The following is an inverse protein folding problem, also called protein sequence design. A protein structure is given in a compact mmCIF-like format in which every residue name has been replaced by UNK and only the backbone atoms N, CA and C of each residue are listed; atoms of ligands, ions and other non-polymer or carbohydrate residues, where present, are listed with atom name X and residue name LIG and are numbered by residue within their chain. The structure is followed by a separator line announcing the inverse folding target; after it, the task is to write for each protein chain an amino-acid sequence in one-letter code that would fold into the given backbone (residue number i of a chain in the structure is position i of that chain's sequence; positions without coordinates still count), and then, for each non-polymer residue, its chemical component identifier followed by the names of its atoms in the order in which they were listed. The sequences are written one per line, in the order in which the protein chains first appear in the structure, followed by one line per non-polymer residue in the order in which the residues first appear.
data_IF_064459141473
#
_entry.id   IF_064459141473
#
_cell.length_a   1.000
_cell.length_b   1.000
_cell.length_c   1.000
_cell.angle_alpha   90.00
_cell.angle_beta   90.00
_cell.angle_gamma   90.00
#
_symmetry.space_group_name_H-M   'P 1'
#
loop_
_entity.id
_entity.type
_entity.pdbx_description
1 polymer ?
#
# COMPACT_ATOMS: atom_id res chain seq x y z
N UNK A 1 -11.71 -6.30 21.78
CA UNK A 1 -12.27 -6.02 22.89
C UNK A 1 -11.26 -4.97 23.63
N UNK A 2 -12.08 -4.02 24.42
CA UNK A 2 -11.39 -3.27 25.22
C UNK A 2 -10.67 -3.83 26.59
N UNK A 3 -10.35 -3.14 27.56
CA UNK A 3 -9.84 -3.37 28.58
C UNK A 3 -11.56 -3.80 29.76
N UNK A 4 -12.46 -2.92 29.29
CA UNK A 4 -13.56 -3.56 30.02
C UNK A 4 -14.32 -4.07 29.85
N UNK A 5 -13.94 -5.11 28.80
CA UNK A 5 -14.46 -6.26 28.19
C UNK A 5 -15.64 -6.08 27.59
N UNK A 6 -15.56 -4.43 27.33
CA UNK A 6 -16.49 -4.35 25.78
C UNK A 6 -16.53 -4.59 24.47
N UNK A 7 -17.13 -5.15 23.44
CA UNK A 7 -17.15 -5.55 22.36
C UNK A 7 -17.16 -4.14 21.34
N UNK A 8 -16.32 -4.10 20.32
CA UNK A 8 -16.42 -3.08 19.04
C UNK A 8 -16.58 -3.61 17.85
N UNK A 9 -17.79 -3.38 16.65
CA UNK A 9 -17.70 -3.43 15.77
C UNK A 9 -16.97 -2.52 14.68
N UNK A 10 -15.71 -2.85 14.12
CA UNK A 10 -15.08 -1.82 13.62
C UNK A 10 -14.48 -2.19 12.36
N UNK A 11 -14.26 -1.30 11.28
CA UNK A 11 -13.55 -1.52 9.95
C UNK A 11 -12.02 -0.94 10.24
N UNK A 12 -11.06 -0.54 11.06
CA UNK A 12 -10.20 0.33 10.85
C UNK A 12 -9.39 0.24 9.53
N UNK A 13 -8.53 0.99 9.86
CA UNK A 13 -7.18 0.78 8.66
C UNK A 13 -6.42 0.37 9.54
N UNK A 14 -5.38 -0.70 8.59
CA UNK A 14 -4.90 -2.42 9.37
C UNK A 14 -3.76 -2.49 8.35
N UNK A 15 -2.80 -2.21 8.97
CA UNK A 15 -1.12 -2.48 8.56
C UNK A 15 -0.92 -4.46 8.95
N UNK A 16 -1.23 -4.49 7.28
CA UNK A 16 -0.75 -5.94 7.17
C UNK A 16 0.72 -6.79 6.98
N UNK A 17 1.53 -5.84 5.90
CA UNK A 17 3.02 -6.43 6.08
C UNK A 17 3.41 -4.38 6.21
N UNK A 18 4.88 -5.36 6.77
CA UNK A 18 5.79 -3.91 6.59
C UNK A 18 6.95 -4.49 7.07
N UNK A 19 7.59 -3.55 5.96
CA UNK A 19 9.00 -4.39 5.63
C UNK A 19 10.19 -3.04 5.36
N UNK A 20 11.28 -3.20 5.72
CA UNK A 20 12.35 -2.08 5.36
C UNK A 20 13.75 -2.95 5.20
N UNK A 21 14.13 -3.39 3.70
CA UNK A 21 15.78 -4.06 3.45
C UNK A 21 16.40 -4.10 4.95
N UNK A 22 16.99 -5.13 5.08
CA UNK A 22 17.81 -4.68 6.18
C UNK A 22 18.94 -4.34 6.32
N UNK A 23 19.56 -3.70 4.67
CA UNK A 23 20.68 -2.44 4.66
C UNK A 23 20.25 -1.40 5.46
N UNK A 24 18.77 -1.01 5.23
CA UNK A 24 18.48 0.38 5.32
C UNK A 24 17.42 0.57 6.60
N UNK A 25 17.29 -0.61 7.40
CA UNK A 25 16.88 -0.44 8.81
C UNK A 25 17.40 0.64 9.95
N UNK A 26 16.63 0.97 10.59
CA UNK A 26 16.97 2.06 11.96
C UNK A 26 17.49 3.45 11.23
N UNK A 27 17.21 3.19 9.72
CA UNK A 27 17.89 4.99 9.80
C UNK A 27 16.39 6.10 9.00
N UNK A 28 15.52 5.47 9.48
CA UNK A 28 14.46 6.17 9.49
C UNK A 28 13.35 6.17 8.23
N UNK A 29 13.71 5.71 7.61
CA UNK A 29 12.61 4.96 6.35
C UNK A 29 11.36 4.54 6.62
N UNK A 30 11.61 3.38 7.37
CA UNK A 30 10.13 2.97 8.27
C UNK A 30 9.22 4.15 8.77
N UNK A 31 9.99 4.74 9.21
CA UNK A 31 9.15 6.28 9.85
C UNK A 31 8.32 7.01 8.75
N UNK A 32 9.54 7.69 7.91
CA UNK A 32 9.16 8.22 6.90
C UNK A 32 7.57 7.27 5.85
N UNK A 33 8.00 6.01 5.73
CA UNK A 33 6.88 4.97 4.84
C UNK A 33 5.75 5.20 5.53
N UNK A 34 5.83 4.66 7.00
CA UNK A 34 4.64 5.06 7.61
C UNK A 34 3.74 5.96 8.07
N UNK A 35 4.26 7.47 8.19
CA UNK A 35 4.25 8.91 8.26
C UNK A 35 3.09 9.21 6.79
N UNK A 36 4.05 8.50 5.67
CA UNK A 36 3.14 8.79 4.51
C UNK A 36 2.29 8.13 4.02
N UNK A 37 1.90 6.59 4.37
CA UNK A 37 0.43 5.98 4.85
C UNK A 37 -0.74 6.82 5.75
N UNK A 38 -0.10 6.88 6.99
CA UNK A 38 -1.06 7.95 7.47
C UNK A 38 -1.55 9.22 7.11
N UNK A 39 -0.82 10.04 6.55
CA UNK A 39 -1.53 11.08 5.65
C UNK A 39 -2.31 10.75 4.44
N UNK A 40 -1.90 10.47 3.47
CA UNK A 40 -2.58 9.82 2.44
C UNK A 40 -4.39 8.78 2.87
N UNK A 41 -4.19 8.05 4.25
CA UNK A 41 -4.92 7.42 4.47
C UNK A 41 -6.17 8.55 5.58
N UNK A 42 -5.89 9.72 5.53
CA UNK A 42 -5.82 10.63 6.57
C UNK A 42 -6.19 9.82 7.78
N UNK A 43 -5.40 9.23 8.62
CA UNK A 43 -5.47 8.77 9.80
C UNK A 43 -4.47 8.76 10.92
N UNK A 44 -4.66 8.05 11.69
CA UNK A 44 -3.71 8.58 13.01
C UNK A 44 -3.02 7.19 13.57
N UNK A 45 -1.54 6.72 13.84
CA UNK A 45 -1.15 5.95 14.24
C UNK A 45 -2.35 5.00 15.64
N UNK A 46 -2.70 5.87 16.29
CA UNK A 46 -3.41 5.78 17.53
C UNK A 46 -4.95 5.05 16.57
N UNK A 47 -5.08 4.99 15.34
CA UNK A 47 -6.38 4.71 15.24
C UNK A 47 -6.07 3.31 13.92
N UNK A 48 -5.19 2.63 14.06
CA UNK A 48 -4.26 1.87 13.17
C UNK A 48 -4.90 0.51 13.89
N UNK A 49 -5.22 -0.61 13.17
CA UNK A 49 -4.50 -1.89 14.06
C UNK A 49 -4.03 -2.67 13.40
N UNK A 50 -2.96 -3.43 14.10
CA UNK A 50 -1.63 -4.15 13.15
C UNK A 50 -1.93 -5.84 12.84
N UNK A 51 -2.07 -6.70 11.98
CA UNK A 51 -1.98 -7.77 12.13
C UNK A 51 -0.75 -8.66 12.17
N UNK A 52 -0.63 -9.55 13.44
CA UNK A 52 0.39 -10.13 13.78
C UNK A 52 1.77 -9.44 14.06
N UNK A 53 1.89 -8.08 14.65
CA UNK A 53 3.47 -6.98 14.75
C UNK A 53 4.64 -8.04 15.09
N UNK A 54 5.58 -7.69 14.57
CA UNK A 54 7.14 -8.57 14.74
C UNK A 54 6.91 -6.95 16.17
N UNK A 55 8.48 -7.90 16.90
CA UNK A 55 8.56 -7.07 18.43
C UNK A 55 9.42 -6.03 17.73
N UNK A 56 10.34 -5.65 16.99
CA UNK A 56 10.73 -4.60 16.36
C UNK A 56 9.47 -3.62 16.04
N UNK A 57 8.68 -4.54 14.81
CA UNK A 57 7.25 -3.37 14.69
C UNK A 57 7.01 -2.47 16.40
N UNK A 58 6.43 -3.43 17.17
CA UNK A 58 5.89 -3.02 18.23
C UNK A 58 7.26 -1.94 18.88
N UNK A 59 8.27 -2.14 19.11
CA UNK A 59 8.95 -0.90 19.47
C UNK A 59 9.32 0.24 18.64
N UNK A 60 9.17 -0.43 16.89
CA UNK A 60 8.96 1.36 16.02
C UNK A 60 7.96 1.87 16.68
N UNK A 61 6.37 1.75 16.78
CA UNK A 61 5.44 2.00 17.48
C UNK A 61 5.31 2.82 18.73
N UNK A 62 6.25 2.29 19.36
CA UNK A 62 6.64 3.46 20.95
C UNK A 62 7.52 4.22 20.45
N UNK A 63 8.23 4.15 20.01
CA UNK A 63 9.74 4.87 19.75
C UNK A 63 8.91 6.04 19.13
N UNK A 64 8.02 5.61 17.26
CA UNK A 64 7.68 7.36 16.78
C UNK A 64 6.12 7.83 16.96
N UNK A 65 5.32 6.48 17.69
CA UNK A 65 3.65 7.70 17.94
C UNK A 65 3.87 7.29 19.39
N UNK A 66 4.63 7.04 20.25
CA UNK A 66 4.62 6.61 21.52
C UNK A 66 3.41 5.75 22.14
N UNK A 67 2.95 5.04 20.99
CA UNK A 67 2.00 3.91 21.29
C UNK A 67 2.91 2.40 22.65
N UNK A 68 1.96 2.54 23.56
CA UNK A 68 2.78 1.36 24.33
C UNK A 68 1.84 0.40 24.61
N UNK A 69 2.21 -0.92 25.30
CA UNK A 69 0.64 -1.39 26.43
C UNK A 69 -0.54 -1.64 24.87
N UNK A 70 0.38 -2.57 24.21
CA UNK A 70 -0.39 -3.33 23.02
C UNK A 70 -1.17 -4.38 23.61
N UNK A 71 -2.48 -4.20 23.25
CA UNK A 71 -3.90 -4.88 23.52
C UNK A 71 -3.98 -6.39 22.51
N UNK A 72 -3.44 -7.18 22.65
CA UNK A 72 -3.69 -8.35 21.63
C UNK A 72 -5.37 -8.96 21.40
N UNK A 73 -5.69 -9.20 20.74
CA UNK A 73 -6.98 -9.14 20.26
C UNK A 73 -7.16 -10.67 19.70
N UNK A 74 -8.26 -11.55 19.88
CA UNK A 74 -8.67 -12.64 19.79
C UNK A 74 -8.40 -13.11 18.29
N UNK A 75 -8.45 -12.12 17.38
CA UNK A 75 -8.30 -12.06 15.99
C UNK A 75 -7.24 -12.03 15.57
N UNK A 76 -5.88 -12.17 15.96
CA UNK A 76 -4.52 -12.07 15.94
C UNK A 76 -3.86 -10.35 15.88
N UNK A 77 -5.00 -9.57 15.62
CA UNK A 77 -4.74 -8.42 15.78
C UNK A 77 -4.57 -7.45 17.18
N UNK A 78 -3.72 -6.18 16.81
CA UNK A 78 -2.85 -5.46 17.99
C UNK A 78 -3.49 -4.31 17.76
N UNK A 79 -4.35 -3.93 18.73
CA UNK A 79 -4.36 -2.48 18.74
C UNK A 79 -3.71 -1.64 19.90
N UNK A 80 -3.77 -0.13 20.16
CA UNK A 80 -3.53 0.34 21.33
C UNK A 80 -4.87 1.04 22.30
N UNK A 81 -4.31 1.07 23.93
CA UNK A 81 -5.33 1.84 24.59
C UNK A 81 -6.37 3.15 23.80
N UNK A 82 -5.51 3.85 23.04
CA UNK A 82 -6.37 5.27 22.52
C UNK A 82 -6.96 4.90 21.24
N UNK A 83 -7.21 3.44 20.44
CA UNK A 83 -7.98 3.10 19.44
C UNK A 83 -9.52 3.11 19.89
N UNK A 84 -9.68 2.59 20.78
CA UNK A 84 -10.95 2.67 21.57
C UNK A 84 -11.89 4.12 22.16
N UNK A 85 -10.95 4.98 22.21
CA UNK A 85 -11.37 6.19 22.34
C UNK A 85 -12.94 6.97 21.15
N UNK A 86 -11.94 6.77 20.08
CA UNK A 86 -12.98 7.13 18.90
C UNK A 86 -13.86 6.31 18.30
N UNK A 87 -14.00 5.28 19.04
CA UNK A 87 -15.36 4.40 18.62
C UNK A 87 -16.84 4.66 18.85
N UNK A 88 -16.53 5.77 19.59
CA UNK A 88 -18.16 5.89 20.02
C UNK A 88 -18.85 7.27 19.72
N UNK A 89 -18.14 7.72 18.77
CA UNK A 89 -18.49 8.93 18.03
C UNK A 89 -19.40 8.64 16.64
N UNK A 90 -19.19 7.20 16.23
CA UNK A 90 -19.92 7.14 15.01
C UNK A 90 -21.35 6.14 15.05
N UNK A 91 -21.23 5.82 16.00
CA UNK A 91 -22.82 5.11 16.87
C UNK A 91 -24.10 5.99 16.71
N UNK A 92 -24.08 7.73 16.79
CA UNK A 92 -25.17 8.34 17.14
C UNK A 92 -25.07 9.29 15.78
N UNK A 93 -25.77 9.41 14.36
CA UNK A 93 -25.78 10.05 13.20
C UNK A 93 -24.63 10.65 12.35
N UNK A 94 -24.23 10.04 11.28
CA UNK A 94 -24.67 10.05 10.60
C UNK A 94 -25.66 9.11 8.75
N UNK A 95 -26.42 9.79 8.51
CA UNK A 95 -26.78 9.68 7.25
C UNK A 95 -25.94 9.98 6.17
N UNK A 96 -24.35 8.92 6.30
CA UNK A 96 -23.58 9.46 5.02
C UNK A 96 -24.06 8.88 3.88
N UNK A 97 -24.82 9.27 3.07
CA UNK A 97 -25.27 9.65 1.41
C UNK A 97 -24.08 9.01 1.16
N UNK A 98 -24.63 7.68 0.20
CA UNK A 98 -23.29 6.99 -0.64
C UNK A 98 -22.80 7.74 -1.34
N UNK A 99 -21.86 8.33 -1.36
CA UNK A 99 -21.37 9.03 -2.25
C UNK A 99 -20.19 8.14 -2.82
N UNK A 100 -20.39 7.40 -4.16
CA UNK A 100 -19.41 6.85 -4.90
C UNK A 100 -17.72 7.46 -4.84
N UNK A 101 -17.06 6.64 -4.43
CA UNK A 101 -15.96 7.16 -4.88
C UNK A 101 -15.78 7.64 -6.83
N UNK A 102 -15.77 8.15 -7.24
CA UNK A 102 -16.01 8.67 -8.44
C UNK A 102 -14.77 8.37 -9.60
N UNK A 103 -14.69 7.53 -9.90
CA UNK A 103 -13.30 7.10 -11.00
C UNK A 103 -13.03 8.27 -11.52
N UNK A 104 -11.70 8.74 -11.95
CA UNK A 104 -11.20 9.25 -12.63
C UNK A 104 -12.42 9.94 -14.09
N UNK A 105 -12.52 11.05 -13.60
CA UNK A 105 -13.00 11.77 -15.27
C UNK A 105 -12.18 13.13 -15.57
N UNK A 106 -11.86 13.65 -16.74
CA UNK A 106 -10.82 14.17 -16.94
C UNK A 106 -11.59 15.55 -17.98
N UNK A 107 -12.12 16.32 -17.27
CA UNK A 107 -12.83 17.91 -18.43
C UNK A 107 -12.53 18.59 -17.84
N UNK A 108 -11.81 20.14 -18.56
CA UNK A 108 -12.32 21.14 -19.39
C UNK A 108 -12.35 22.47 -18.94
N UNK A 109 -11.61 23.37 -18.99
CA UNK A 109 -12.05 25.12 -18.45
C UNK A 109 -11.87 25.71 -20.02
N UNK A 110 -12.59 25.81 -20.79
CA UNK A 110 -12.54 27.14 -22.04
C UNK A 110 -12.03 28.36 -21.89
N UNK A 111 -11.58 28.79 -22.54
CA UNK A 111 -10.53 30.24 -22.61
C UNK A 111 -10.56 31.82 -22.70
N UNK A 112 -9.97 32.30 -22.14
CA UNK A 112 -9.53 34.12 -22.94
C UNK A 112 -8.26 33.80 -22.57
N UNK A 113 -7.25 33.71 -23.76
CA UNK A 113 -6.57 34.99 -24.78
C UNK A 113 -5.57 35.54 -24.11
N UNK A 114 -4.01 36.04 -24.52
CA UNK A 114 -3.54 36.29 -25.89
C UNK A 114 -2.02 35.47 -25.71
N UNK A 115 -1.15 35.04 -26.35
CA UNK A 115 -0.11 35.37 -27.24
C UNK A 115 1.48 35.17 -26.06
N UNK A 116 2.59 34.39 -26.41
CA UNK A 116 2.94 33.91 -27.72
C UNK A 116 4.10 32.73 -27.13
N UNK A 117 4.42 32.42 -28.34
CA UNK A 117 5.82 31.81 -29.11
C UNK A 117 6.34 29.89 -28.11
N UNK A 118 6.26 28.73 -28.93
CA UNK A 118 7.04 27.92 -29.33
C UNK A 118 7.64 27.30 -28.07
N UNK A 119 7.46 25.60 -27.82
CA UNK A 119 7.69 24.83 -28.27
C UNK A 119 7.06 23.32 -27.82
N UNK A 120 7.06 22.52 -28.65
CA UNK A 120 5.79 21.41 -28.42
C UNK A 120 6.12 20.20 -27.77
N UNK A 121 5.48 19.22 -26.17
CA UNK A 121 5.38 18.70 -26.30
C UNK A 121 3.76 17.83 -26.04
N UNK A 122 3.56 16.89 -26.53
CA UNK A 122 2.74 15.72 -26.75
C UNK A 122 2.45 15.13 -25.26
N UNK A 123 1.05 14.78 -25.32
CA UNK A 123 0.49 14.33 -23.58
C UNK A 123 0.81 12.89 -24.30
N UNK A 124 1.27 11.66 -22.96
CA UNK A 124 1.16 11.09 -23.05
C UNK A 124 -0.46 10.30 -22.00
N UNK A 125 -1.14 10.37 -23.42
CA UNK A 125 -2.35 10.15 -22.95
C UNK A 125 -3.31 8.54 -23.61
N UNK A 126 -3.06 7.73 -22.97
CA UNK A 126 -3.74 6.46 -23.59
C UNK A 126 -3.48 5.80 -24.96
N UNK A 127 -2.88 4.62 -24.80
CA UNK A 127 -2.57 4.57 -26.12
C UNK A 127 -2.19 2.30 -25.96
N UNK A 128 -3.47 1.80 -25.32
CA UNK A 128 -3.53 0.42 -25.51
C UNK A 128 -4.61 -0.41 -26.20
N UNK A 129 -5.10 0.25 -27.72
CA UNK A 129 -6.48 0.29 -28.19
C UNK A 129 -6.01 -0.11 -29.62
N UNK A 130 -4.70 -0.12 -29.76
CA UNK A 130 -5.00 -0.22 -31.19
C UNK A 130 -3.86 -1.89 -31.97
N UNK A 131 -3.20 -2.80 -30.49
CA UNK A 131 -2.75 -3.96 -31.46
C UNK A 131 -3.72 -5.02 -31.68
N UNK A 132 -4.47 -5.00 -31.99
CA UNK A 132 -5.23 -5.95 -32.09
C UNK A 132 -5.90 -5.70 -33.99
N UNK A 133 -5.03 -5.30 -34.87
CA UNK A 133 -4.75 -5.15 -36.51
C UNK A 133 -3.66 -4.36 -36.93
N UNK A 134 -3.25 -5.82 -37.28
CA UNK A 134 -2.47 -6.14 -38.50
C UNK A 134 -1.43 -7.22 -38.33
N UNK A 135 -1.56 -7.98 -39.22
CA UNK A 135 -1.20 -9.43 -39.83
C UNK A 135 0.14 -9.10 -40.21
N UNK A 136 1.53 -9.26 -39.57
CA UNK A 136 2.97 -8.74 -40.22
C UNK A 136 3.83 -9.12 -39.38
N UNK A 137 3.80 -10.64 -40.01
CA UNK A 137 5.42 -11.43 -39.88
C UNK A 137 5.63 -11.77 -38.44
N UNK A 138 5.84 -12.81 -37.92
CA UNK A 138 5.96 -13.36 -37.07
C UNK A 138 8.02 -13.64 -37.30
N UNK A 139 8.60 -12.32 -36.66
CA UNK A 139 10.05 -12.93 -35.86
C UNK A 139 10.35 -14.31 -35.78
N UNK A 140 11.10 -14.96 -36.03
CA UNK A 140 11.95 -16.16 -35.10
C UNK A 140 12.34 -15.73 -34.24
N UNK A 141 11.71 -16.89 -33.65
CA UNK A 141 12.42 -16.83 -31.90
C UNK A 141 13.82 -17.38 -31.99
N UNK A 142 15.36 -16.58 -31.81
CA UNK A 142 16.63 -17.27 -32.10
C UNK A 142 16.37 -18.15 -30.59
N UNK A 143 16.67 -19.66 -31.40
CA UNK A 143 17.02 -20.42 -30.52
C UNK A 143 18.51 -20.27 -29.55
N UNK A 144 18.84 -19.62 -28.76
CA UNK A 144 19.96 -19.57 -27.90
C UNK A 144 20.85 -20.51 -27.45
N UNK A 145 22.24 -21.01 -27.35
CA UNK A 145 22.70 -21.72 -26.81
C UNK A 145 22.94 -21.64 -25.69
N UNK A 146 22.34 -23.16 -24.34
CA UNK A 146 22.14 -23.09 -23.16
C UNK A 146 23.74 -22.48 -22.51
N UNK A 147 24.78 -22.96 -22.95
CA UNK A 147 25.91 -22.68 -22.02
C UNK A 147 26.25 -20.92 -22.91
N UNK A 148 25.74 -19.97 -23.04
CA UNK A 148 26.25 -18.87 -23.28
C UNK A 148 25.81 -18.19 -22.01
N UNK A 149 26.92 -17.01 -21.95
CA UNK A 149 26.44 -16.40 -20.23
C UNK A 149 25.27 -15.60 -20.17
N UNK A 150 24.49 -15.81 -20.74
CA UNK A 150 23.10 -15.28 -21.10
C UNK A 150 21.95 -16.46 -20.67
N UNK A 151 22.39 -17.26 -20.81
CA UNK A 151 21.88 -18.66 -21.04
C UNK A 151 21.39 -19.30 -19.72
N UNK A 152 22.76 -19.53 -18.64
CA UNK A 152 22.93 -19.91 -17.07
C UNK A 152 21.80 -19.30 -16.58
N UNK A 153 20.94 -18.02 -16.85
CA UNK A 153 20.42 -17.25 -15.97
C UNK A 153 18.97 -17.73 -15.73
N UNK A 154 18.10 -18.67 -15.84
CA UNK A 154 17.54 -19.39 -15.73
C UNK A 154 17.39 -20.80 -15.79
N UNK A 155 17.65 -21.44 -14.82
CA UNK A 155 17.62 -22.39 -13.63
C UNK A 155 17.34 -22.76 -12.50
N UNK A 156 16.05 -22.44 -12.17
CA UNK A 156 15.24 -22.66 -10.81
C UNK A 156 15.54 -24.59 -10.35
N UNK A 157 16.07 -24.38 -9.72
CA UNK A 157 15.59 -25.94 -9.22
C UNK A 157 16.02 -25.59 -7.46
N UNK A 158 14.51 -25.39 -6.96
CA UNK A 158 14.74 -25.65 -5.55
C UNK A 158 14.84 -27.32 -4.98
N UNK A 159 15.44 -27.88 -4.94
CA UNK A 159 15.14 -29.02 -4.52
C UNK A 159 14.57 -28.88 -2.74
N UNK A 160 13.68 -28.97 -2.53
CA UNK A 160 12.98 -29.34 -0.86
C UNK A 160 13.49 -30.85 -0.62
N UNK A 161 14.41 -30.60 0.42
CA UNK A 161 14.82 -31.78 0.63
C UNK A 161 13.71 -31.10 2.16
N UNK A 162 13.16 -32.17 2.59
CA UNK A 162 12.19 -32.18 3.80
C UNK A 162 13.53 -32.32 4.77
N UNK A 163 13.74 -31.86 5.69
CA UNK A 163 13.99 -32.36 6.75
C UNK A 163 13.38 -32.55 8.45
N UNK A 164 13.02 -33.58 8.10
CA UNK A 164 12.37 -34.41 9.61
C UNK A 164 12.32 -32.88 10.43
#
# INVERSE_FOLDING_TARGET
MDQSMRTFQVAPLCVLDFYVHDTLQRQGYGHALFDYMLQQENSSAKNVAIDKPSQSLLQFMNKHYGLNEPIWQVTNFVVYPPFFENINVCNSSSTSTNKPCAKSAKTEVENANQQSHRASNTRYRGQVDNLIRDNAVIGRRVAMDPETAQGRKICRDFEHQSIW
#
